data_IF_831080577246
#
_entry.id   IF_831080577246
#
_cell.length_a   1.000
_cell.length_b   1.000
_cell.length_c   1.000
_cell.angle_alpha   90.00
_cell.angle_beta   90.00
_cell.angle_gamma   90.00
#
_symmetry.space_group_name_H-M   'P 1'
#
loop_
_entity.id
_entity.type
_entity.pdbx_description
1 polymer ?
#
# COMPACT_ATOMS: atom_id res chain seq x y z
N UNK A 1 -2.17 3.83 32.98
CA UNK A 1 -1.24 3.38 31.97
C UNK A 1 -0.94 1.73 32.42
N UNK A 2 -1.52 0.86 32.97
CA UNK A 2 -1.64 -0.38 33.06
C UNK A 2 -2.47 -1.92 32.40
N UNK A 3 -3.25 -0.73 31.46
CA UNK A 3 -4.21 -1.66 30.86
C UNK A 3 -4.08 -1.60 29.39
N UNK A 4 -2.92 -1.15 28.84
CA UNK A 4 -2.75 -0.85 27.30
C UNK A 4 -1.69 -2.15 27.47
N UNK A 5 -0.83 -2.14 28.02
CA UNK A 5 0.11 -3.75 28.48
C UNK A 5 0.03 -4.70 28.90
N UNK A 6 -1.10 -4.97 29.35
CA UNK A 6 -1.66 -6.52 29.63
C UNK A 6 -2.87 -6.67 28.06
N UNK A 7 -3.58 -5.88 27.67
CA UNK A 7 -3.90 -6.28 26.02
C UNK A 7 -3.00 -6.63 25.31
N UNK A 8 -1.82 -5.79 24.92
CA UNK A 8 -0.66 -6.28 23.97
C UNK A 8 0.07 -7.36 24.26
N UNK A 9 0.06 -8.25 25.77
CA UNK A 9 0.58 -9.08 26.44
C UNK A 9 -0.22 -10.18 25.73
N UNK A 10 -1.23 -10.64 25.65
CA UNK A 10 -2.53 -11.30 25.15
C UNK A 10 -2.74 -11.62 23.95
N UNK A 11 -2.11 -10.87 23.28
CA UNK A 11 -2.06 -10.75 21.54
C UNK A 11 -1.02 -11.36 21.03
N UNK A 12 -0.34 -12.38 21.55
CA UNK A 12 0.90 -13.30 21.20
C UNK A 12 0.13 -14.43 21.27
N UNK A 13 -0.34 -14.92 19.86
CA UNK A 13 0.22 -16.28 19.50
C UNK A 13 -0.62 -16.71 18.43
N UNK A 14 -1.60 -15.17 17.96
CA UNK A 14 -2.93 -16.04 17.15
C UNK A 14 -2.74 -14.79 15.68
N UNK A 15 -1.92 -13.68 16.03
CA UNK A 15 -1.57 -12.30 14.98
C UNK A 15 -0.67 -13.10 14.24
N UNK A 16 0.65 -13.64 14.54
CA UNK A 16 1.22 -14.38 13.86
C UNK A 16 0.95 -15.33 12.86
N UNK A 17 -0.12 -15.64 12.54
CA UNK A 17 -0.94 -17.06 12.00
C UNK A 17 -1.44 -16.32 11.02
N UNK A 18 -2.05 -14.68 10.90
CA UNK A 18 -2.29 -13.91 9.96
C UNK A 18 -1.52 -13.30 9.24
N UNK A 19 -0.37 -13.52 9.42
CA UNK A 19 0.79 -13.62 8.35
C UNK A 19 0.50 -14.66 7.38
N UNK A 20 0.17 -15.23 7.33
CA UNK A 20 0.21 -16.82 6.68
C UNK A 20 -0.92 -16.92 5.72
N UNK A 21 -1.78 -15.50 5.46
CA UNK A 21 -2.84 -15.01 4.50
C UNK A 21 -2.30 -15.07 3.81
N UNK A 22 -1.94 -16.20 2.71
CA UNK A 22 -1.31 -15.87 1.14
C UNK A 22 -1.88 -14.56 0.77
N UNK A 23 -1.47 -13.49 0.43
CA UNK A 23 -1.35 -12.82 -0.21
C UNK A 23 -0.59 -12.68 -1.04
N UNK A 24 -0.70 -13.36 -2.34
CA UNK A 24 -0.02 -13.20 -3.70
C UNK A 24 0.06 -11.96 -4.52
N UNK A 25 -1.06 -11.32 -4.02
CA UNK A 25 -1.17 -10.15 -4.87
C UNK A 25 0.09 -8.50 -4.96
N UNK A 26 0.94 -8.68 -4.07
CA UNK A 26 1.96 -7.41 -3.84
C UNK A 26 2.96 -7.98 -4.43
N UNK A 27 3.58 -9.26 -4.46
CA UNK A 27 4.26 -10.13 -5.20
C UNK A 27 4.75 -9.87 -6.54
N UNK A 28 3.16 -9.88 -6.85
CA UNK A 28 2.75 -9.92 -8.68
C UNK A 28 3.91 -8.40 -8.98
N UNK A 29 3.11 -7.22 -8.87
CA UNK A 29 3.42 -5.89 -9.23
C UNK A 29 4.82 -5.59 -8.59
N UNK A 30 5.30 -6.18 -7.28
CA UNK A 30 7.00 -5.76 -7.02
C UNK A 30 7.63 -6.19 -7.94
N UNK A 31 7.13 -7.53 -8.46
CA UNK A 31 8.10 -8.17 -9.81
C UNK A 31 8.10 -7.32 -10.94
N UNK A 32 7.09 -6.60 -11.24
CA UNK A 32 7.54 -5.41 -12.42
C UNK A 32 7.98 -4.49 -11.96
N UNK A 33 7.86 -3.83 -11.04
CA UNK A 33 8.59 -2.72 -10.93
C UNK A 33 10.32 -2.52 -10.53
N UNK A 34 10.55 -4.44 -9.61
CA UNK A 34 11.57 -4.65 -9.44
C UNK A 34 12.86 -4.86 -10.98
N UNK A 35 11.71 -5.65 -11.69
CA UNK A 35 12.11 -5.57 -13.21
C UNK A 35 12.39 -4.47 -13.91
N UNK A 36 11.66 -3.38 -13.80
CA UNK A 36 11.95 -2.32 -14.61
C UNK A 36 13.68 -1.53 -13.96
N UNK A 37 13.77 -1.70 -12.24
CA UNK A 37 14.95 -1.02 -11.90
C UNK A 37 16.08 -1.81 -11.70
N UNK A 38 15.65 -3.27 -12.28
CA UNK A 38 17.39 -4.07 -12.58
C UNK A 38 18.00 -3.15 -13.75
N UNK A 39 19.54 -3.96 -13.36
CA UNK A 39 20.45 -3.24 -14.32
C UNK A 39 20.09 -3.09 -16.01
N UNK A 40 19.12 -4.05 -16.24
CA UNK A 40 19.04 -4.20 -17.85
C UNK A 40 17.15 -3.19 -17.88
N UNK A 41 16.93 -2.77 -16.97
CA UNK A 41 15.48 -2.46 -17.39
C UNK A 41 15.67 -0.84 -17.51
N UNK A 42 14.11 -0.42 -17.61
CA UNK A 42 14.06 0.70 -18.38
C UNK A 42 15.18 1.97 -16.77
N UNK A 43 15.64 2.78 -18.03
CA UNK A 43 16.51 4.15 -17.75
C UNK A 43 16.29 5.02 -16.60
N UNK A 44 14.89 5.33 -17.41
CA UNK A 44 13.98 6.17 -16.47
C UNK A 44 13.41 5.53 -14.96
N UNK A 45 12.80 4.65 -14.84
CA UNK A 45 12.60 3.96 -14.32
C UNK A 45 13.33 4.01 -12.69
N UNK A 46 14.73 3.42 -13.04
CA UNK A 46 16.46 3.41 -12.41
C UNK A 46 16.65 4.54 -11.82
N UNK A 47 16.37 6.00 -12.57
CA UNK A 47 17.12 6.93 -12.11
C UNK A 47 15.92 7.87 -10.94
N UNK A 48 14.68 6.82 -10.68
CA UNK A 48 13.96 7.64 -9.80
C UNK A 48 14.67 8.17 -8.49
N UNK A 49 14.08 8.51 -7.30
CA UNK A 49 14.47 8.55 -6.27
C UNK A 49 13.47 9.22 -5.46
N UNK A 50 13.49 8.84 -4.40
CA UNK A 50 12.15 9.20 -3.32
C UNK A 50 11.76 10.78 -3.55
N UNK A 51 12.47 11.28 -3.35
CA UNK A 51 12.65 12.67 -3.74
C UNK A 51 11.95 13.43 -5.07
N UNK A 52 12.45 12.40 -6.52
CA UNK A 52 12.15 12.71 -7.94
C UNK A 52 10.59 12.70 -8.20
N UNK A 53 9.87 11.35 -7.01
CA UNK A 53 8.53 10.82 -7.15
C UNK A 53 7.69 11.92 -6.94
N UNK A 54 7.96 12.73 -5.54
CA UNK A 54 7.33 14.03 -4.80
C UNK A 54 6.01 14.41 -5.57
N UNK A 55 6.82 15.12 -6.82
CA UNK A 55 5.66 15.48 -7.69
C UNK A 55 4.56 14.22 -8.34
N UNK A 56 5.23 13.36 -8.93
CA UNK A 56 4.50 12.22 -9.27
C UNK A 56 3.21 11.76 -8.29
N UNK A 57 3.36 11.21 -7.21
CA UNK A 57 2.65 11.33 -5.81
C UNK A 57 1.46 12.34 -5.76
N UNK A 58 1.93 13.82 -6.08
CA UNK A 58 0.96 14.60 -5.91
C UNK A 58 -0.52 14.90 -6.97
N UNK A 59 0.49 14.51 -8.46
CA UNK A 59 -0.18 14.74 -9.46
C UNK A 59 -1.05 13.66 -9.51
N UNK A 60 -0.97 12.54 -9.46
CA UNK A 60 -1.76 10.99 -9.59
C UNK A 60 -2.87 11.32 -8.16
N UNK A 61 -2.44 11.58 -7.42
CA UNK A 61 -3.43 12.02 -6.21
C UNK A 61 -4.61 12.75 -7.03
N UNK A 62 -3.76 14.20 -7.24
CA UNK A 62 -4.75 15.15 -7.50
C UNK A 62 -5.72 14.44 -9.19
N UNK A 63 -5.33 13.81 -10.03
CA UNK A 63 -6.39 13.08 -11.18
C UNK A 63 -6.81 12.16 -10.51
N UNK A 64 -7.05 11.13 -9.58
CA UNK A 64 -7.56 10.22 -8.73
C UNK A 64 -9.23 11.43 -8.06
N UNK A 65 -8.48 12.78 -7.37
CA UNK A 65 -9.91 13.67 -7.44
C UNK A 65 -10.27 14.55 -8.22
N UNK A 66 -9.82 14.88 -9.63
CA UNK A 66 -10.34 15.10 -10.30
C UNK A 66 -11.23 13.93 -11.66
N UNK A 67 -10.98 12.98 -11.66
CA UNK A 67 -11.94 11.79 -11.66
C UNK A 67 -13.22 11.24 -10.87
N UNK A 68 -13.00 11.29 -9.77
CA UNK A 68 -14.07 11.15 -8.65
C UNK A 68 -15.13 12.35 -8.81
N UNK A 69 -14.31 13.86 -8.75
CA UNK A 69 -15.38 14.92 -9.44
C UNK A 69 -15.89 15.14 -10.54
N UNK A 70 -15.42 14.54 -11.56
CA UNK A 70 -15.59 14.44 -12.94
C UNK A 70 -17.13 13.36 -12.66
N UNK A 71 -17.00 12.10 -11.83
CA UNK A 71 -18.48 11.63 -11.51
C UNK A 71 -19.56 12.22 -11.46
N UNK A 72 -18.98 13.15 -10.28
CA UNK A 72 -19.51 13.70 -9.52
C UNK A 72 -21.02 14.63 -10.34
N UNK A 73 -20.21 14.87 -11.37
CA UNK A 73 -21.01 15.83 -12.81
C UNK A 73 -22.19 14.78 -13.68
N UNK A 74 -22.36 13.61 -13.37
CA UNK A 74 -23.22 12.77 -13.63
C UNK A 74 -23.00 11.76 -14.91
N UNK A 75 -21.16 11.78 -15.35
CA UNK A 75 -21.05 10.66 -16.36
C UNK A 75 -20.27 9.73 -15.68
N UNK A 76 -20.51 8.17 -16.26
CA UNK A 76 -19.75 7.25 -15.66
C UNK A 76 -18.16 7.16 -15.84
N UNK A 77 -17.36 7.90 -14.81
CA UNK A 77 -15.82 7.90 -14.67
C UNK A 77 -15.99 6.71 -13.81
N UNK A 78 -16.29 5.68 -13.66
CA UNK A 78 -15.06 4.31 -12.82
C UNK A 78 -14.16 4.23 -13.73
N UNK A 79 -14.30 4.24 -14.92
CA UNK A 79 -12.79 3.70 -15.50
C UNK A 79 -11.85 4.20 -15.51
N UNK A 80 -11.97 5.89 -15.74
CA UNK A 80 -10.86 6.76 -15.01
C UNK A 80 -10.72 6.49 -13.60
N UNK A 81 -11.05 6.86 -12.93
CA UNK A 81 -11.26 6.18 -11.57
C UNK A 81 -10.03 5.30 -11.12
N UNK A 82 -10.33 3.73 -11.71
CA UNK A 82 -9.46 2.73 -11.80
C UNK A 82 -8.07 2.73 -11.79
N UNK A 83 -8.04 3.62 -13.22
CA UNK A 83 -6.83 4.01 -13.71
C UNK A 83 -6.19 4.61 -13.33
N UNK A 84 -6.20 6.16 -12.34
CA UNK A 84 -5.73 6.69 -11.55
C UNK A 84 -4.89 6.20 -10.26
N UNK A 85 -6.19 5.47 -9.79
CA UNK A 85 -5.68 4.58 -8.77
C UNK A 85 -4.55 3.62 -8.53
N UNK A 86 -4.67 3.03 -9.85
CA UNK A 86 -3.65 2.40 -10.73
C UNK A 86 -2.62 3.15 -10.64
N UNK A 87 -2.15 4.05 -11.09
CA UNK A 87 -0.77 4.94 -11.47
C UNK A 87 -0.44 5.48 -9.74
N UNK A 88 -1.40 5.77 -9.03
CA UNK A 88 -1.13 6.10 -7.89
C UNK A 88 -0.64 5.12 -6.82
N UNK A 89 -1.18 3.96 -7.05
CA UNK A 89 -0.38 2.51 -7.15
C UNK A 89 0.80 2.10 -7.28
N UNK A 90 0.85 2.41 -8.83
CA UNK A 90 2.39 2.18 -9.11
C UNK A 90 3.14 3.29 -8.38
N UNK A 91 3.10 4.86 -8.61
CA UNK A 91 3.89 5.50 -7.77
C UNK A 91 4.34 5.28 -6.38
N UNK A 92 3.22 4.92 -5.96
CA UNK A 92 3.51 4.38 -4.34
C UNK A 92 4.33 3.02 -4.20
N UNK A 93 4.25 2.00 -5.09
CA UNK A 93 5.04 0.71 -4.77
C UNK A 93 6.46 1.30 -5.61
N UNK A 94 6.51 2.04 -6.50
CA UNK A 94 7.99 2.32 -6.87
C UNK A 94 9.20 2.92 -5.84
N UNK A 95 8.50 3.92 -4.59
CA UNK A 95 8.77 4.45 -3.35
C UNK A 95 9.21 3.41 -2.60
N UNK A 96 8.36 2.81 -2.60
CA UNK A 96 8.92 0.89 -1.80
C UNK A 96 10.04 0.39 -2.72
N UNK A 97 9.84 0.23 -3.61
CA UNK A 97 10.62 -0.40 -3.85
C UNK A 97 12.54 0.22 -4.20
N UNK A 98 12.47 1.99 -4.45
CA UNK A 98 13.44 2.30 -4.07
C UNK A 98 14.04 2.09 -2.60
N UNK A 99 13.06 2.32 -1.57
CA UNK A 99 13.48 2.40 0.25
C UNK A 99 13.58 0.91 -0.14
N UNK A 100 13.37 -0.19 -0.36
CA UNK A 100 13.97 -1.45 -0.72
C UNK A 100 15.09 -1.71 -0.64
N UNK A 101 16.18 -1.43 -1.86
CA UNK A 101 16.68 -0.88 -2.68
C UNK A 101 17.72 -0.24 -1.97
N UNK A 102 17.43 0.87 -1.36
CA UNK A 102 18.54 1.49 0.16
C UNK A 102 18.61 0.67 1.35
N UNK A 103 17.75 -0.36 1.43
CA UNK A 103 17.84 -0.88 2.95
C UNK A 103 17.00 -0.44 4.01
N UNK A 104 15.86 0.60 3.71
CA UNK A 104 15.33 1.20 4.62
C UNK A 104 14.39 0.35 4.98
N UNK A 105 13.30 0.17 4.46
CA UNK A 105 12.09 -0.88 4.67
C UNK A 105 11.26 -1.54 3.20
N UNK A 106 11.14 -2.48 3.63
CA UNK A 106 10.05 -3.53 2.41
C UNK A 106 8.64 -2.90 2.47
N UNK A 107 7.63 -3.56 1.74
CA UNK A 107 6.54 -3.46 1.82
C UNK A 107 5.83 -3.75 2.65
N UNK A 108 6.17 -5.49 2.78
CA UNK A 108 5.44 -6.17 4.42
C UNK A 108 5.87 -4.99 5.49
N UNK A 109 6.91 -3.98 5.79
CA UNK A 109 7.12 -3.19 7.04
C UNK A 109 5.47 -2.13 6.47
N UNK A 110 5.26 -1.65 5.77
CA UNK A 110 4.30 -0.64 4.77
C UNK A 110 2.72 -1.39 5.27
N UNK A 111 2.89 -2.77 4.80
CA UNK A 111 1.63 -3.15 5.18
C UNK A 111 1.45 -3.46 6.76
N UNK A 112 2.16 -4.08 7.53
CA UNK A 112 1.83 -4.22 8.43
C UNK A 112 2.08 -2.71 9.78
N UNK A 113 2.17 -1.62 9.00
CA UNK A 113 2.08 -0.85 9.68
C UNK A 113 0.71 -0.48 9.48
N UNK A 114 0.30 -0.63 8.42
CA UNK A 114 -1.04 0.45 7.76
C UNK A 114 -2.31 -0.88 8.84
N UNK A 115 -2.19 -2.33 9.02
CA UNK A 115 -2.85 -2.93 9.14
C UNK A 115 -2.70 -3.00 10.77
N UNK A 116 -1.96 -2.50 11.49
CA UNK A 116 -1.61 -2.46 13.20
C UNK A 116 -2.51 -1.30 13.40
N UNK A 117 -2.41 -0.16 12.54
CA UNK A 117 -2.82 0.98 12.67
C UNK A 117 -4.58 0.79 12.36
N UNK A 118 -4.88 0.09 11.35
CA UNK A 118 -6.31 0.06 11.39
C UNK A 118 -7.11 -0.87 12.44
N UNK A 119 -6.44 -2.02 12.86
CA UNK A 119 -6.76 -2.37 13.76
C UNK A 119 -7.09 -2.00 15.69
N UNK A 120 -5.87 -1.13 15.56
CA UNK A 120 -6.24 -0.29 16.72
C UNK A 120 -7.31 0.68 16.74
N UNK A 121 -7.56 1.08 15.24
CA UNK A 121 -8.60 2.07 14.78
C UNK A 121 -9.92 1.49 15.35
N UNK A 122 -10.21 0.27 15.02
CA UNK A 122 -11.41 -0.09 14.42
C UNK A 122 -11.45 -1.44 15.25
N UNK A 123 -10.96 -1.89 16.43
CA UNK A 123 -11.10 -3.33 17.04
C UNK A 123 -12.20 -3.57 17.19
N UNK A 124 -13.50 -3.57 17.49
CA UNK A 124 -14.59 -3.93 16.82
C UNK A 124 -15.39 -4.48 15.58
N UNK A 125 -15.17 -3.92 14.63
CA UNK A 125 -15.59 -4.10 13.54
C UNK A 125 -14.67 -5.09 12.52
N UNK A 126 -12.85 -5.03 13.14
CA UNK A 126 -11.88 -5.78 12.39
C UNK A 126 -11.97 -7.10 13.62
N UNK A 127 -12.52 -7.27 14.78
CA UNK A 127 -12.80 -8.62 15.39
C UNK A 127 -12.64 -9.82 14.69
N UNK A 128 -12.08 -10.81 14.70
CA UNK A 128 -12.38 -12.06 14.02
C UNK A 128 -13.64 -12.63 14.11
N UNK A 129 -14.38 -12.39 15.04
CA UNK A 129 -15.66 -13.57 14.86
C UNK A 129 -16.79 -12.89 13.98
N UNK A 130 -16.00 -11.32 13.38
CA UNK A 130 -17.42 -10.80 12.55
C UNK A 130 -17.14 -11.30 11.01
N UNK A 131 -15.67 -11.91 10.79
CA UNK A 131 -15.12 -12.14 9.09
C UNK A 131 -16.11 -13.06 9.01
N UNK A 132 -17.26 -12.94 7.95
CA UNK A 132 -17.74 -14.30 7.36
C UNK A 132 -17.19 -14.15 5.88
N UNK A 133 -16.51 -14.52 5.92
CA UNK A 133 -15.98 -15.00 4.35
C UNK A 133 -16.62 -16.23 4.14
#
# INVERSE_FOLDING_TARGET
MQIVESLIISYNTSILSIWNIGVKFPEFWSFFIARLRAPDGCPWDREQTLESLRSGLLDEANEVLEAIDAEASGDDNTPHIAEELGDLLLVTLMMVQIATEEGRFHLADVTHSIVTKLIRRHPTSLAISNWRL
#
